data_IF_084195017715
#
_entry.id   IF_084195017715
#
_cell.length_a   1.000
_cell.length_b   1.000
_cell.length_c   1.000
_cell.angle_alpha   90.00
_cell.angle_beta   90.00
_cell.angle_gamma   90.00
#
_symmetry.space_group_name_H-M   'P 1'
#
loop_
_entity.id
_entity.type
_entity.pdbx_description
1 polymer ?
#
# COMPACT_ATOMS: atom_id res chain seq x y z
N UNK A 1 38.63 -12.50 -42.82
CA UNK A 1 37.46 -13.05 -42.73
C UNK A 1 36.70 -12.97 -41.41
N UNK A 2 36.06 -12.05 -41.08
CA UNK A 2 34.75 -12.18 -41.13
C UNK A 2 34.26 -13.63 -40.12
N UNK A 3 33.20 -13.48 -38.76
CA UNK A 3 32.84 -12.01 -38.74
C UNK A 3 32.45 -11.91 -36.39
N UNK A 4 31.56 -10.66 -36.64
CA UNK A 4 31.26 -10.22 -35.22
C UNK A 4 30.03 -11.23 -34.76
N UNK A 5 30.05 -11.82 -33.56
CA UNK A 5 29.09 -12.39 -32.87
C UNK A 5 28.45 -11.56 -31.94
N UNK A 6 28.41 -10.00 -32.07
CA UNK A 6 27.49 -9.00 -31.37
C UNK A 6 26.35 -8.99 -31.61
N UNK A 7 25.31 -9.93 -32.02
CA UNK A 7 23.71 -9.00 -32.48
C UNK A 7 23.31 -10.63 -31.65
N UNK A 8 23.10 -11.14 -30.47
CA UNK A 8 21.46 -11.49 -29.99
C UNK A 8 21.50 -11.72 -28.19
N UNK A 9 21.09 -9.72 -28.09
CA UNK A 9 21.37 -8.84 -26.86
C UNK A 9 20.50 -8.01 -27.29
N UNK A 10 19.54 -8.23 -28.15
CA UNK A 10 19.33 -6.63 -29.42
C UNK A 10 17.70 -6.81 -28.97
N UNK A 11 17.06 -7.27 -28.66
CA UNK A 11 15.31 -7.16 -28.33
C UNK A 11 14.26 -7.17 -27.33
N UNK A 12 14.64 -7.22 -25.82
CA UNK A 12 14.41 -7.10 -24.76
C UNK A 12 13.76 -6.14 -23.71
N UNK A 13 14.67 -4.74 -23.94
CA UNK A 13 14.73 -3.71 -23.29
C UNK A 13 13.75 -2.65 -23.99
N UNK A 14 12.87 -2.43 -24.53
CA UNK A 14 12.40 -1.48 -25.48
C UNK A 14 10.49 -1.06 -24.78
N UNK A 15 10.49 -2.39 -24.14
CA UNK A 15 8.86 -2.78 -23.98
C UNK A 15 8.96 -2.60 -22.35
N UNK A 16 9.74 -1.85 -21.61
CA UNK A 16 9.53 -1.51 -20.30
C UNK A 16 9.62 0.22 -19.92
N UNK A 17 9.49 0.65 -20.64
CA UNK A 17 9.65 2.26 -21.30
C UNK A 17 8.25 3.00 -21.30
N UNK A 18 7.85 2.34 -21.75
CA UNK A 18 5.78 2.77 -22.59
C UNK A 18 4.85 2.81 -21.66
N UNK A 19 5.58 2.95 -20.20
CA UNK A 19 4.19 2.78 -18.75
C UNK A 19 4.82 4.55 -17.77
N UNK A 20 4.13 5.41 -18.38
CA UNK A 20 4.00 7.10 -17.35
C UNK A 20 4.68 7.85 -18.17
N UNK A 21 3.97 8.07 -19.20
CA UNK A 21 3.78 9.41 -20.52
C UNK A 21 1.97 9.20 -19.86
N UNK A 22 1.84 9.32 -18.93
CA UNK A 22 -0.05 9.57 -18.34
C UNK A 22 -0.18 10.82 -18.71
N UNK A 23 -1.24 11.35 -19.74
CA UNK A 23 -1.67 12.77 -19.65
C UNK A 23 -1.35 13.44 -18.50
N UNK A 24 -1.10 15.03 -18.32
CA UNK A 24 -1.33 15.82 -17.44
C UNK A 24 -2.54 15.89 -17.08
N UNK A 25 -3.72 15.38 -17.22
CA UNK A 25 -5.29 15.76 -17.10
C UNK A 25 -5.44 14.47 -16.28
N UNK A 26 -4.54 13.09 -16.34
CA UNK A 26 -5.16 12.00 -15.21
C UNK A 26 -4.14 11.65 -14.31
N UNK A 27 -3.54 12.76 -13.93
CA UNK A 27 -2.85 13.19 -12.83
C UNK A 27 -3.55 13.09 -11.55
N UNK A 28 -3.24 12.63 -10.27
CA UNK A 28 -4.31 12.42 -9.05
C UNK A 28 -4.34 14.19 -8.60
N UNK A 29 -4.97 14.63 -8.20
CA UNK A 29 -5.18 15.65 -7.39
C UNK A 29 -4.40 15.72 -6.27
N UNK A 30 -2.98 16.97 -6.21
CA UNK A 30 -1.73 16.13 -4.92
C UNK A 30 -2.32 16.29 -3.71
N UNK A 31 -3.36 17.35 -3.09
CA UNK A 31 -4.34 16.65 -1.97
C UNK A 31 -4.86 15.11 -1.57
N UNK A 32 -5.21 14.65 -2.76
CA UNK A 32 -5.82 13.24 -2.59
C UNK A 32 -4.78 12.45 -2.15
N UNK A 33 -4.02 12.66 -3.01
CA UNK A 33 -2.43 12.08 -3.20
C UNK A 33 -1.66 11.70 -1.44
N UNK A 34 -1.74 13.17 -0.96
CA UNK A 34 -1.12 13.35 0.14
C UNK A 34 -2.21 12.92 1.49
N UNK A 35 -3.39 12.93 0.88
CA UNK A 35 -4.44 12.50 2.36
C UNK A 35 -4.07 11.22 2.01
N UNK A 36 -4.15 10.58 0.83
CA UNK A 36 -3.88 9.13 0.81
C UNK A 36 -2.62 8.31 1.44
N UNK A 37 -1.80 8.98 1.16
CA UNK A 37 -0.40 8.69 1.57
C UNK A 37 0.12 8.84 3.20
N UNK A 38 -0.47 9.77 3.73
CA UNK A 38 -1.19 9.84 4.99
C UNK A 38 -1.57 9.61 5.98
N UNK A 39 -2.38 8.38 5.34
CA UNK A 39 -2.91 7.29 6.09
C UNK A 39 -2.74 6.01 6.57
N UNK A 40 -3.18 5.84 7.95
CA UNK A 40 -2.69 4.71 8.68
C UNK A 40 -3.68 3.72 8.48
N UNK A 41 -3.05 2.60 8.73
CA UNK A 41 -3.71 1.05 8.72
C UNK A 41 -3.97 0.62 10.07
N UNK A 42 -4.84 0.47 10.79
CA UNK A 42 -5.21 0.05 11.43
C UNK A 42 -5.64 -1.60 11.67
N UNK A 43 -4.89 -2.63 12.18
CA UNK A 43 -5.76 -4.03 12.13
C UNK A 43 -6.21 -3.52 13.31
N UNK A 44 -7.71 -4.28 13.17
CA UNK A 44 -8.33 -4.50 14.18
C UNK A 44 -8.60 -6.10 14.48
N UNK A 45 -8.73 -6.81 15.49
CA UNK A 45 -8.89 -8.08 15.40
C UNK A 45 -10.61 -8.16 15.71
N UNK A 46 -11.05 -9.03 14.82
CA UNK A 46 -12.75 -9.01 14.43
C UNK A 46 -13.05 -10.48 15.34
N UNK A 47 -14.23 -10.31 15.61
CA UNK A 47 -14.84 -11.82 16.60
C UNK A 47 -14.38 -12.76 16.21
N UNK A 48 -13.82 -13.04 14.65
CA UNK A 48 -13.44 -14.09 14.27
C UNK A 48 -12.37 -14.24 12.84
N UNK A 49 -11.07 -14.72 12.88
CA UNK A 49 -10.12 -14.66 11.82
C UNK A 49 -10.68 -13.77 10.71
N UNK A 50 -11.54 -14.49 10.09
CA UNK A 50 -12.05 -13.69 8.71
C UNK A 50 -12.98 -12.55 8.68
N UNK A 51 -13.32 -11.81 9.94
CA UNK A 51 -14.10 -10.79 10.13
C UNK A 51 -12.86 -9.50 10.67
N UNK A 52 -11.38 -9.98 10.59
CA UNK A 52 -10.18 -8.58 11.04
C UNK A 52 -10.57 -7.19 9.86
N UNK A 53 -11.36 -6.74 10.63
CA UNK A 53 -11.53 -5.44 10.43
C UNK A 53 -10.46 -4.31 9.98
N UNK A 54 -9.85 -4.28 8.67
CA UNK A 54 -8.61 -3.04 8.75
C UNK A 54 -9.36 -1.25 8.62
N UNK A 55 -9.52 -0.74 9.49
CA UNK A 55 -9.38 0.88 10.02
C UNK A 55 -8.66 1.52 8.75
N UNK A 56 -8.95 2.53 7.94
CA UNK A 56 -8.06 3.66 7.37
C UNK A 56 -8.46 4.44 8.33
N UNK A 57 -7.34 5.23 8.21
CA UNK A 57 -7.66 6.70 9.56
C UNK A 57 -6.72 7.21 8.42
N UNK A 58 -7.20 8.42 7.58
CA UNK A 58 -6.76 9.86 7.32
C UNK A 58 -6.89 11.30 8.16
N UNK A 59 -6.07 11.90 7.40
CA UNK A 59 -6.81 13.86 7.78
C UNK A 59 -7.79 14.08 7.58
N UNK A 60 -9.37 13.16 7.21
CA UNK A 60 -10.60 13.32 6.67
C UNK A 60 -11.48 12.76 7.14
N UNK A 61 -10.94 11.82 7.88
CA UNK A 61 -11.82 10.73 8.64
C UNK A 61 -11.21 9.44 8.64
N UNK A 62 -11.91 8.71 8.77
CA UNK A 62 -11.49 7.09 9.17
C UNK A 62 -12.86 6.20 8.58
N UNK A 63 -12.51 5.02 7.79
CA UNK A 63 -13.39 4.13 7.12
C UNK A 63 -12.70 2.83 7.13
N UNK A 64 -13.73 1.92 6.98
CA UNK A 64 -13.01 0.25 6.89
C UNK A 64 -13.28 0.22 5.64
N UNK A 65 -11.87 -0.51 5.67
CA UNK A 65 -11.45 -1.57 4.20
C UNK A 65 -12.34 -2.74 3.95
N UNK A 66 -13.48 -2.20 2.52
CA UNK A 66 -13.82 -2.97 2.19
C UNK A 66 -14.63 -2.90 0.46
N UNK A 67 -14.87 -3.76 0.04
CA UNK A 67 -15.24 -3.36 -1.34
C UNK A 67 -16.05 -2.54 -2.10
N UNK A 68 -16.57 -1.60 -1.28
CA UNK A 68 -17.15 -0.41 -1.09
C UNK A 68 -17.04 0.48 -0.57
N UNK A 69 -17.01 0.63 0.64
CA UNK A 69 -16.25 1.54 1.34
C UNK A 69 -15.21 2.75 0.94
N UNK A 70 -13.80 1.98 0.27
CA UNK A 70 -13.36 3.06 -0.03
C UNK A 70 -14.04 4.04 -1.20
N UNK A 71 -14.91 3.69 -1.72
CA UNK A 71 -15.23 4.22 -3.12
C UNK A 71 -16.30 5.16 -2.54
N UNK A 72 -17.02 4.73 -1.66
CA UNK A 72 -18.16 5.69 -1.16
C UNK A 72 -17.25 6.85 -0.36
N UNK A 73 -16.57 6.50 0.42
CA UNK A 73 -15.20 7.26 1.04
C UNK A 73 -15.31 8.21 0.01
N UNK A 74 -14.44 7.98 -0.99
CA UNK A 74 -13.81 8.99 -2.00
C UNK A 74 -14.79 9.99 -2.42
N UNK A 75 -16.00 9.40 -2.72
CA UNK A 75 -17.21 9.79 -3.36
C UNK A 75 -17.57 11.12 -2.47
N UNK A 76 -17.80 10.82 -1.15
CA UNK A 76 -18.46 11.79 -0.23
C UNK A 76 -17.18 12.46 0.27
N UNK A 77 -15.80 12.52 0.03
CA UNK A 77 -14.99 13.62 0.07
C UNK A 77 -14.45 14.29 -1.00
N UNK A 78 -14.94 13.90 -2.31
CA UNK A 78 -14.03 14.84 -3.88
C UNK A 78 -15.20 14.34 -4.66
N UNK A 79 -16.17 14.57 -4.22
CA UNK A 79 -17.13 14.34 -5.58
C UNK A 79 -16.90 14.70 -7.01
N UNK A 80 -15.83 15.83 -7.20
CA UNK A 80 -15.67 16.32 -8.45
C UNK A 80 -13.92 15.45 -8.82
N UNK A 81 -13.77 13.90 -8.32
CA UNK A 81 -12.50 13.40 -9.18
C UNK A 81 -13.67 12.84 -10.34
N UNK A 82 -12.92 12.43 -11.51
CA UNK A 82 -13.04 11.36 -12.48
C UNK A 82 -13.08 10.17 -12.23
N UNK A 83 -13.55 9.33 -12.87
CA UNK A 83 -13.48 8.03 -12.62
C UNK A 83 -12.03 6.99 -12.58
N UNK A 84 -11.52 7.53 -13.84
CA UNK A 84 -10.07 7.15 -14.12
C UNK A 84 -9.41 7.69 -12.23
N UNK A 85 -9.48 9.11 -12.34
CA UNK A 85 -8.60 9.49 -10.87
C UNK A 85 -9.56 8.86 -9.58
N UNK A 86 -10.63 8.45 -9.38
CA UNK A 86 -11.05 7.79 -8.35
C UNK A 86 -10.21 6.17 -8.32
N UNK A 87 -10.42 5.93 -9.75
CA UNK A 87 -9.90 4.42 -9.99
C UNK A 87 -8.35 4.36 -9.24
N UNK A 88 -7.42 5.52 -9.79
CA UNK A 88 -6.00 5.42 -8.98
C UNK A 88 -5.93 5.56 -8.04
N UNK A 89 -6.68 6.17 -7.50
CA UNK A 89 -7.00 6.59 -5.75
C UNK A 89 -7.05 5.04 -5.14
N UNK A 90 -8.30 4.17 -5.35
CA UNK A 90 -8.54 3.24 -5.07
C UNK A 90 -7.54 2.06 -5.03
N UNK A 91 -6.82 2.26 -6.12
CA UNK A 91 -5.15 0.90 -6.18
C UNK A 91 -4.38 1.97 -5.40
N UNK A 92 -3.94 3.30 -4.77
CA UNK A 92 -3.06 3.71 -3.82
C UNK A 92 -3.77 3.13 -2.51
N UNK A 93 -5.05 2.82 -2.07
CA UNK A 93 -5.24 2.53 -1.24
C UNK A 93 -5.30 1.06 -0.91
N UNK A 94 -5.40 0.60 -1.85
CA UNK A 94 -5.46 -1.21 -1.71
C UNK A 94 -3.41 -1.18 -1.85
N UNK A 95 -2.59 -1.01 -2.18
CA UNK A 95 -1.47 -0.80 -1.77
C UNK A 95 -0.85 -0.69 -0.56
N UNK A 96 -1.36 0.36 -0.30
CA UNK A 96 -1.17 0.77 1.06
C UNK A 96 -1.65 -0.06 2.38
N UNK A 97 -3.19 -0.68 2.19
CA UNK A 97 -3.07 -1.67 3.15
C UNK A 97 -2.46 -3.24 2.70
N UNK A 98 -1.91 -3.44 1.92
CA UNK A 98 -0.85 -5.00 1.45
C UNK A 98 -0.08 -4.69 1.94
N UNK A 99 0.60 -3.60 1.63
CA UNK A 99 2.06 -2.75 2.60
C UNK A 99 1.72 -2.89 4.07
N UNK A 100 0.44 -2.57 4.36
CA UNK A 100 0.52 -2.41 6.14
C UNK A 100 0.28 -4.17 6.62
N UNK A 101 -0.12 -4.78 5.97
CA UNK A 101 -0.40 -6.35 5.78
C UNK A 101 0.99 -6.74 5.80
N UNK A 102 1.91 -6.79 5.30
CA UNK A 102 3.11 -7.33 5.59
C UNK A 102 3.97 -6.75 6.72
N UNK A 103 4.05 -5.80 6.73
CA UNK A 103 4.18 -5.30 7.80
C UNK A 103 3.86 -5.43 9.07
N UNK A 104 2.74 -5.95 9.21
CA UNK A 104 2.12 -6.28 10.39
C UNK A 104 2.56 -7.85 10.70
N UNK A 105 2.40 -8.61 9.73
CA UNK A 105 2.77 -10.48 9.57
C UNK A 105 4.63 -10.09 9.78
N UNK A 106 5.00 -9.66 9.72
CA UNK A 106 6.72 -9.15 9.66
C UNK A 106 6.63 -9.28 11.43
N UNK A 107 6.11 -7.92 11.66
CA UNK A 107 6.11 -7.82 13.59
C UNK A 107 5.51 -8.84 14.30
N UNK A 108 4.53 -9.55 13.48
CA UNK A 108 4.31 -10.57 14.27
C UNK A 108 5.34 -12.04 14.51
N UNK A 109 5.84 -12.43 13.10
CA UNK A 109 6.80 -13.31 13.12
C UNK A 109 7.99 -12.81 13.96
N UNK A 110 8.53 -11.47 14.05
CA UNK A 110 9.86 -11.14 15.10
C UNK A 110 8.97 -11.41 16.39
N UNK A 111 8.19 -10.81 17.35
CA UNK A 111 7.36 -11.86 18.08
C UNK A 111 7.74 -12.94 18.51
N UNK A 112 7.12 -13.90 17.36
CA UNK A 112 7.30 -15.57 17.75
C UNK A 112 8.66 -15.75 18.13
N UNK A 113 9.71 -15.00 17.56
CA UNK A 113 11.42 -15.37 17.43
C UNK A 113 12.34 -14.83 18.56
N UNK A 114 11.57 -13.39 18.95
CA UNK A 114 12.24 -12.85 20.11
C UNK A 114 12.50 -13.78 21.09
N UNK A 115 12.96 -13.17 22.13
CA UNK A 115 13.52 -13.84 23.73
C UNK A 115 12.05 -13.36 24.53
N UNK A 116 11.36 -13.96 24.55
CA UNK A 116 9.76 -14.38 25.69
C UNK A 116 10.17 -13.53 26.80
N UNK A 117 9.62 -12.67 27.34
CA UNK A 117 9.84 -11.93 28.82
C UNK A 117 9.56 -12.57 29.46
N UNK A 118 9.52 -14.07 29.44
CA UNK A 118 9.68 -15.35 30.85
C UNK A 118 11.13 -15.29 30.98
N UNK A 119 12.20 -14.83 29.79
CA UNK A 119 13.58 -14.91 29.46
C UNK A 119 14.04 -13.69 29.58
N UNK A 120 13.19 -12.66 30.26
CA UNK A 120 14.26 -11.40 30.79
C UNK A 120 15.25 -11.86 31.95
N UNK A 121 15.88 -11.28 31.99
CA UNK A 121 16.72 -11.03 33.01
C UNK A 121 17.40 -9.47 33.27
N UNK A 122 17.31 -9.01 34.66
CA UNK A 122 17.71 -7.65 34.73
C UNK A 122 18.88 -7.85 34.50
N UNK A 123 19.98 -6.30 33.97
CA UNK A 123 20.77 -6.11 33.98
C UNK A 123 21.26 -6.22 35.46
N UNK A 124 22.08 -7.18 36.01
CA UNK A 124 23.08 -6.67 37.10
C UNK A 124 24.25 -6.12 36.95
N UNK A 125 23.85 -4.45 37.30
CA UNK A 125 25.26 -4.07 37.93
C UNK A 125 26.02 -4.42 38.21
N UNK A 126 27.34 -4.67 37.78
CA UNK A 126 28.48 -5.39 38.99
C UNK A 126 28.82 -4.38 40.19
#
# INVERSE_FOLDING_TARGET
MIGNLKNLLGSCQDEAAAVAATAPTDALPADVAVTIAGAHVIGRPGADDKSARQLITTARGAFFYGAEQPRAWLQSNWPDLTDVQRQHALGLIGSLVIAAKREQEAAAAAVRGGSRWANWQPIRSV
#
